data_IF_911216187725
#
_entry.id   IF_911216187725
#
_cell.length_a   1.000
_cell.length_b   1.000
_cell.length_c   1.000
_cell.angle_alpha   90.00
_cell.angle_beta   90.00
_cell.angle_gamma   90.00
#
_symmetry.space_group_name_H-M   'P 1'
#
loop_
_entity.id
_entity.type
_entity.pdbx_description
1 polymer ?
#
# COMPACT_ATOMS: atom_id res chain seq x y z
N UNK A 1 -3.24 19.86 -3.03
CA UNK A 1 -4.43 19.93 -2.09
C UNK A 1 -5.14 19.76 -2.69
N UNK A 2 -6.19 18.87 -2.90
CA UNK A 2 -8.08 18.51 -3.00
C UNK A 2 -8.88 19.59 -2.72
N UNK A 3 -8.63 20.50 -1.71
CA UNK A 3 -9.60 21.30 -1.22
C UNK A 3 -8.73 22.69 -1.19
N UNK A 4 -9.58 23.69 -1.92
CA UNK A 4 -9.08 25.35 -1.96
C UNK A 4 -9.70 26.12 -0.83
N UNK A 5 -9.37 26.26 0.30
CA UNK A 5 -9.89 27.27 1.12
C UNK A 5 -10.41 28.28 0.72
N UNK A 6 -9.52 29.27 -0.44
CA UNK A 6 -9.68 30.53 -0.25
C UNK A 6 -10.91 30.61 -1.38
N UNK A 7 -11.19 29.45 -1.93
CA UNK A 7 -12.35 29.19 -3.16
C UNK A 7 -13.30 28.47 -2.36
N UNK A 8 -13.42 28.35 -1.42
CA UNK A 8 -14.38 26.26 -0.33
C UNK A 8 -14.90 25.57 -1.36
N UNK A 9 -13.73 25.45 -2.72
CA UNK A 9 -14.21 24.49 -3.28
C UNK A 9 -13.27 23.12 -3.22
N UNK A 10 -13.83 22.08 -3.82
CA UNK A 10 -12.88 20.92 -4.05
C UNK A 10 -11.96 20.75 -5.55
N UNK A 11 -11.35 20.32 -5.49
CA UNK A 11 -10.55 20.37 -7.10
C UNK A 11 -10.76 18.68 -7.79
N UNK A 12 -11.78 18.37 -7.32
CA UNK A 12 -11.61 16.79 -7.40
C UNK A 12 -12.00 16.34 -8.60
N UNK A 13 -12.33 17.47 -9.95
CA UNK A 13 -12.68 16.79 -11.62
C UNK A 13 -11.55 16.88 -12.14
N UNK A 14 -10.72 17.95 -11.46
CA UNK A 14 -9.38 18.53 -12.42
C UNK A 14 -8.26 17.95 -12.01
N UNK A 15 -7.96 17.76 -10.95
CA UNK A 15 -6.95 16.25 -10.00
C UNK A 15 -7.38 14.80 -10.50
N UNK A 16 -8.54 14.19 -10.31
CA UNK A 16 -8.72 12.97 -10.71
C UNK A 16 -8.40 12.98 -12.13
N UNK A 17 -9.09 13.79 -13.01
CA UNK A 17 -8.66 14.12 -14.60
C UNK A 17 -7.08 14.05 -14.93
N UNK A 18 -6.46 15.00 -14.08
CA UNK A 18 -4.90 14.68 -14.27
C UNK A 18 -4.41 13.19 -13.84
N UNK A 19 -4.95 13.26 -12.42
CA UNK A 19 -4.43 11.75 -12.14
C UNK A 19 -4.68 10.58 -13.41
N UNK A 20 -5.78 10.83 -13.77
CA UNK A 20 -5.88 9.58 -14.70
C UNK A 20 -4.89 9.87 -16.26
N UNK A 21 -4.89 11.05 -16.44
CA UNK A 21 -3.82 11.33 -17.51
C UNK A 21 -2.44 10.69 -17.22
N UNK A 22 -1.99 10.79 -16.39
CA UNK A 22 -0.68 10.84 -15.85
C UNK A 22 -0.56 9.08 -15.39
N UNK A 23 -1.35 8.76 -14.65
CA UNK A 23 -0.92 7.28 -14.29
C UNK A 23 -2.11 6.53 -15.05
N UNK A 24 -2.92 6.47 -16.20
CA UNK A 24 -3.79 5.97 -16.38
C UNK A 24 -5.11 5.58 -15.34
N UNK A 25 -6.33 4.78 -15.56
CA UNK A 25 -7.54 5.08 -14.60
C UNK A 25 -6.73 4.25 -13.15
N UNK A 26 -7.46 5.30 -12.21
CA UNK A 26 -7.10 5.53 -10.50
C UNK A 26 -8.16 4.80 -10.06
N UNK A 27 -7.60 3.42 -9.36
CA UNK A 27 -8.89 2.64 -8.61
C UNK A 27 -8.98 3.36 -7.45
N UNK A 28 -8.16 3.84 -6.76
CA UNK A 28 -8.29 4.41 -5.61
C UNK A 28 -7.27 5.46 -5.11
N UNK A 29 -8.31 6.80 -4.48
CA UNK A 29 -7.36 7.69 -3.84
C UNK A 29 -6.95 7.75 -2.60
N UNK A 30 -5.85 7.96 -1.82
CA UNK A 30 -5.81 8.29 -0.55
C UNK A 30 -5.59 9.65 -0.07
N UNK A 31 -6.47 10.39 1.07
CA UNK A 31 -6.43 11.44 1.31
C UNK A 31 -5.74 11.53 2.71
N UNK A 32 -4.47 12.24 2.79
CA UNK A 32 -3.75 12.22 3.62
C UNK A 32 -4.12 13.81 4.84
N UNK A 33 -4.47 14.98 4.06
CA UNK A 33 -4.48 16.46 4.62
C UNK A 33 -6.04 16.32 4.76
N UNK A 34 -6.96 15.37 4.87
CA UNK A 34 -8.39 15.95 5.39
C UNK A 34 -8.69 16.07 6.56
N UNK A 35 -7.53 15.69 7.54
CA UNK A 35 -7.51 15.81 8.78
C UNK A 35 -6.85 17.54 9.19
N UNK A 36 -6.44 18.17 8.68
CA UNK A 36 -5.89 19.55 9.17
C UNK A 36 -6.65 20.43 10.03
N UNK A 37 -6.18 20.45 11.09
CA UNK A 37 -7.11 21.68 11.88
C UNK A 37 -5.73 22.81 12.24
N UNK A 38 -6.05 23.58 12.27
CA UNK A 38 -4.91 24.62 13.32
C UNK A 38 -5.18 24.41 14.37
N UNK A 39 -6.79 25.22 15.06
CA UNK A 39 -6.89 24.95 16.36
C UNK A 39 -6.90 23.62 17.20
N UNK A 40 -7.17 22.46 16.34
CA UNK A 40 -7.37 21.52 16.92
C UNK A 40 -6.14 20.36 16.68
N UNK A 41 -5.43 20.65 15.65
CA UNK A 41 -3.81 19.84 15.57
C UNK A 41 -4.65 18.72 14.38
N UNK A 42 -3.52 18.24 13.87
CA UNK A 42 -3.72 17.17 12.85
C UNK A 42 -3.99 15.71 13.19
N UNK A 43 -3.73 15.26 14.99
CA UNK A 43 -4.51 14.00 14.93
C UNK A 43 -5.17 13.93 15.99
N UNK A 44 -6.10 12.90 16.28
CA UNK A 44 -6.55 12.63 17.26
C UNK A 44 -8.44 12.85 17.38
N UNK A 45 -8.96 13.91 16.64
CA UNK A 45 -10.52 13.79 17.05
C UNK A 45 -10.89 13.17 15.29
N UNK A 46 -10.63 13.97 14.24
CA UNK A 46 -11.02 13.40 12.95
C UNK A 46 -12.45 13.49 12.52
N UNK A 47 -12.30 14.87 12.96
CA UNK A 47 -14.20 15.30 13.11
C UNK A 47 -14.00 16.86 12.21
N UNK A 48 -12.99 17.10 12.14
CA UNK A 48 -13.04 18.77 11.75
C UNK A 48 -13.27 19.00 10.27
N UNK A 49 -14.93 18.48 9.65
CA UNK A 49 -14.92 18.59 8.14
C UNK A 49 -15.17 20.01 8.07
N UNK A 50 -15.15 20.81 8.69
CA UNK A 50 -15.82 22.76 8.68
C UNK A 50 -14.29 23.42 8.08
N UNK A 51 -13.17 22.85 8.22
CA UNK A 51 -12.08 22.86 7.48
C UNK A 51 -12.08 22.74 5.91
N UNK A 52 -12.82 22.02 5.61
CA UNK A 52 -13.16 21.57 4.18
C UNK A 52 -14.57 21.89 3.95
N UNK A 53 -14.59 22.87 4.29
CA UNK A 53 -16.44 23.22 3.81
C UNK A 53 -17.56 22.46 4.30
N UNK A 54 -17.53 21.73 5.20
CA UNK A 54 -18.02 20.93 6.02
C UNK A 54 -18.48 19.24 5.22
N UNK A 55 -18.89 18.30 6.29
CA UNK A 55 -19.08 17.60 5.84
C UNK A 55 -20.14 17.02 4.60
N UNK A 56 -21.31 17.67 4.25
CA UNK A 56 -22.08 17.24 2.91
C UNK A 56 -20.82 17.63 1.47
N UNK A 57 -20.42 19.04 1.38
CA UNK A 57 -19.27 19.00 0.33
C UNK A 57 -18.65 17.91 0.67
N UNK A 58 -17.79 17.55 1.83
CA UNK A 58 -16.88 15.94 1.67
C UNK A 58 -17.34 15.04 1.50
N UNK A 59 -18.87 14.60 1.22
CA UNK A 59 -19.40 13.36 1.25
C UNK A 59 -19.70 13.36 -0.60
N UNK A 60 -19.75 15.00 -1.11
CA UNK A 60 -19.65 14.60 -2.57
C UNK A 60 -18.44 14.59 -2.89
N UNK A 61 -17.87 15.32 -2.78
CA UNK A 61 -16.13 14.95 -3.31
C UNK A 61 -15.80 13.35 -2.92
N UNK A 62 -16.70 12.62 -2.25
CA UNK A 62 -16.17 11.33 -2.21
C UNK A 62 -17.01 10.35 -3.00
N UNK A 63 -18.70 10.75 -3.32
CA UNK A 63 -19.45 10.42 -4.14
C UNK A 63 -19.04 10.84 -5.81
N UNK A 64 -18.52 11.77 -5.79
CA UNK A 64 -17.78 12.13 -7.25
C UNK A 64 -16.88 11.16 -7.75
N UNK A 65 -15.77 10.99 -6.89
CA UNK A 65 -14.52 9.86 -6.98
C UNK A 65 -15.15 8.66 -7.16
N UNK A 66 -16.21 8.19 -6.28
CA UNK A 66 -17.04 6.79 -6.45
C UNK A 66 -17.60 6.95 -7.56
N UNK A 67 -18.68 8.15 -8.37
CA UNK A 67 -19.15 7.86 -9.40
C UNK A 67 -18.15 7.78 -10.72
N UNK A 68 -17.03 8.40 -10.71
CA UNK A 68 -15.54 7.95 -12.02
C UNK A 68 -15.25 6.56 -11.52
N UNK A 69 -15.59 5.67 -11.06
CA UNK A 69 -15.06 4.24 -10.88
C UNK A 69 -13.95 4.41 -9.63
N UNK A 70 -12.84 5.84 -9.11
CA UNK A 70 -12.52 5.26 -7.93
C UNK A 70 -12.91 5.45 -6.60
N UNK A 71 -12.08 4.58 -6.30
CA UNK A 71 -12.28 4.54 -4.58
C UNK A 71 -11.64 5.75 -3.77
N UNK A 72 -12.15 6.03 -2.39
CA UNK A 72 -11.60 6.60 -1.57
C UNK A 72 -11.06 6.52 -0.51
N UNK A 73 -9.62 6.33 0.07
CA UNK A 73 -9.18 6.00 1.27
C UNK A 73 -8.89 7.08 2.23
N UNK A 74 -8.85 7.43 3.57
CA UNK A 74 -9.02 8.73 4.22
C UNK A 74 -7.52 7.88 5.59
N UNK A 75 -6.92 8.66 5.49
CA UNK A 75 -5.51 8.56 6.69
C UNK A 75 -6.09 8.90 8.28
N UNK A 76 -5.65 7.68 8.54
CA UNK A 76 -5.55 8.17 10.33
C UNK A 76 -4.27 7.40 11.26
N UNK A 77 -3.98 8.12 12.00
CA UNK A 77 -2.41 7.73 12.76
C UNK A 77 -2.97 6.80 14.27
N UNK A 78 -2.32 5.69 13.80
CA UNK A 78 -2.55 4.66 15.64
C UNK A 78 -2.07 4.99 16.35
N UNK A 79 -1.06 5.89 16.68
CA UNK A 79 -0.62 6.32 18.47
C UNK A 79 -0.25 7.77 18.29
N UNK A 80 -0.69 8.96 17.56
CA UNK A 80 -0.30 10.21 17.57
C UNK A 80 -2.10 10.75 17.84
N UNK A 81 -1.48 11.61 19.02
CA UNK A 81 -2.76 12.68 19.46
C UNK A 81 -2.31 13.90 19.58
N UNK A 82 -2.63 15.33 18.88
CA UNK A 82 -2.32 16.27 19.14
C UNK A 82 -2.88 16.70 20.60
N UNK A 83 -2.28 17.34 21.46
CA UNK A 83 -2.13 18.07 22.72
C UNK A 83 -3.45 19.13 22.78
N UNK A 84 -3.89 19.48 21.08
CA UNK A 84 -4.87 20.66 21.19
C UNK A 84 -6.25 19.96 20.58
N UNK A 85 -6.56 18.59 20.31
CA UNK A 85 -7.28 17.72 20.30
C UNK A 85 -8.27 17.73 21.37
N UNK A 86 -9.51 17.54 21.04
CA UNK A 86 -10.27 17.48 22.42
C UNK A 86 -9.70 15.70 23.26
N UNK A 87 -9.63 15.00 22.72
CA UNK A 87 -9.26 13.28 22.84
C UNK A 87 -7.58 13.78 24.10
N UNK A 88 -6.72 14.34 22.78
CA UNK A 88 -5.22 14.60 23.60
C UNK A 88 -5.32 15.58 24.96
N UNK A 89 -6.49 16.42 25.07
CA UNK A 89 -6.93 17.34 26.36
C UNK A 89 -7.66 16.61 27.41
N UNK A 90 -8.41 15.60 27.08
CA UNK A 90 -9.14 14.58 28.12
C UNK A 90 -7.91 13.65 28.35
N UNK A 91 -7.72 12.79 27.55
CA UNK A 91 -7.46 11.55 27.99
C UNK A 91 -5.71 11.41 27.41
N UNK A 92 -5.35 12.42 26.87
CA UNK A 92 -4.05 11.99 26.12
C UNK A 92 -2.18 12.05 27.10
N UNK A 93 -2.67 12.56 28.24
CA UNK A 93 -1.34 11.77 29.37
C UNK A 93 -1.67 10.75 30.32
N UNK A 94 -3.14 10.23 30.18
CA UNK A 94 -3.73 9.38 31.16
C UNK A 94 -3.21 7.89 29.90
N UNK A 95 -3.74 8.18 28.59
CA UNK A 95 -3.01 6.76 27.61
C UNK A 95 -1.88 6.74 26.94
N UNK A 96 -1.11 8.00 27.16
CA UNK A 96 0.07 8.23 26.55
C UNK A 96 1.23 6.65 26.97
N UNK A 97 2.12 6.73 25.70
CA UNK A 97 3.34 6.13 26.45
C UNK A 97 4.39 6.56 26.85
N UNK A 98 4.66 6.12 28.17
CA UNK A 98 5.89 6.94 29.43
C UNK A 98 7.18 5.99 28.77
N UNK A 99 8.59 7.08 28.61
CA UNK A 99 9.67 5.84 28.49
C UNK A 99 9.50 5.66 30.29
N UNK A 100 11.24 4.66 30.24
CA UNK A 100 11.06 4.55 31.51
C UNK A 100 11.77 5.47 32.51
N UNK A 101 12.25 6.50 32.07
CA UNK A 101 12.80 7.52 33.30
C UNK A 101 11.56 7.91 33.70
N UNK A 102 10.28 8.14 32.96
CA UNK A 102 8.96 8.77 33.59
C UNK A 102 8.50 10.26 32.30
N UNK A 103 9.75 10.19 31.56
CA UNK A 103 9.18 11.13 30.33
C UNK A 103 8.41 10.38 29.60
N UNK A 104 7.69 11.47 28.83
CA UNK A 104 6.81 11.26 27.34
C UNK A 104 7.36 11.80 26.05
N UNK A 105 7.80 10.69 24.52
CA UNK A 105 8.30 10.59 23.62
C UNK A 105 7.18 12.04 23.12
N UNK A 106 8.24 12.49 22.70
CA UNK A 106 7.77 13.65 21.42
C UNK A 106 7.64 13.41 20.12
N UNK A 107 7.53 12.28 19.54
CA UNK A 107 8.06 11.85 18.33
C UNK A 107 7.44 12.88 17.33
N UNK A 108 7.47 13.24 16.41
CA UNK A 108 7.04 14.09 15.44
C UNK A 108 6.37 15.69 15.87
N UNK A 109 6.55 15.36 17.35
CA UNK A 109 5.98 16.83 18.08
C UNK A 109 6.72 18.04 17.32
N UNK A 110 5.70 19.22 16.67
CA UNK A 110 6.41 20.89 16.56
C UNK A 110 5.78 21.35 17.89
N UNK A 111 6.58 22.83 17.78
CA UNK A 111 6.23 23.72 18.41
C UNK A 111 4.55 24.72 18.43
N UNK A 112 4.41 24.23 17.27
CA UNK A 112 2.82 24.83 16.98
C UNK A 112 1.85 23.56 16.87
N UNK A 113 2.45 22.30 16.90
CA UNK A 113 1.50 21.13 17.05
C UNK A 113 1.95 20.27 17.98
N UNK A 114 2.28 20.26 19.01
CA UNK A 114 2.71 19.31 20.27
C UNK A 114 1.66 18.33 20.21
N UNK A 115 2.85 16.50 20.53
CA UNK A 115 2.21 15.23 20.44
C UNK A 115 1.82 14.71 21.47
N UNK A 116 0.67 13.60 21.92
CA UNK A 116 1.45 12.69 22.87
C UNK A 116 1.46 11.09 21.66
N UNK A 117 2.24 10.73 21.89
CA UNK A 117 2.21 9.45 21.76
C UNK A 117 1.49 8.38 22.37
N UNK A 118 0.02 7.44 21.76
CA UNK A 118 -0.62 7.10 22.81
C UNK A 118 -0.01 5.55 22.89
N UNK A 119 -0.38 5.10 23.67
CA UNK A 119 0.13 3.46 23.84
C UNK A 119 -0.95 2.42 23.34
N UNK A 120 -0.81 1.99 22.08
CA UNK A 120 -1.55 1.19 21.60
C UNK A 120 -2.11 -0.03 22.29
N UNK A 121 -1.88 -0.26 23.58
CA UNK A 121 -2.06 -1.11 24.00
C UNK A 121 -3.55 -1.15 25.30
N UNK A 122 -3.34 0.48 25.05
CA UNK A 122 -4.37 1.14 26.52
C UNK A 122 -6.08 0.61 25.88
N UNK A 123 -7.11 0.04 26.40
CA UNK A 123 -8.03 0.03 25.86
C UNK A 123 -8.93 1.18 25.52
N UNK A 124 -8.84 2.03 26.51
CA UNK A 124 -9.46 3.84 25.89
C UNK A 124 -9.05 4.60 24.78
N UNK A 125 -7.80 3.82 24.21
CA UNK A 125 -7.00 4.24 23.23
C UNK A 125 -7.70 3.76 21.55
N UNK A 126 -7.38 2.13 22.27
CA UNK A 126 -7.84 1.32 21.00
C UNK A 126 -9.49 1.40 20.70
N UNK A 127 -10.33 1.61 22.30
CA UNK A 127 -11.81 2.17 21.58
C UNK A 127 -12.12 3.15 20.95
N UNK A 128 -11.65 4.09 21.61
CA UNK A 128 -11.84 5.76 20.66
C UNK A 128 -11.49 4.97 19.43
N UNK A 129 -10.36 5.11 19.15
CA UNK A 129 -9.84 5.09 17.82
C UNK A 129 -10.59 3.98 16.93
N UNK A 130 -10.38 2.90 17.05
CA UNK A 130 -11.45 2.01 16.34
C UNK A 130 -12.89 2.50 16.41
N UNK A 131 -13.46 3.20 17.05
CA UNK A 131 -14.86 3.85 16.88
C UNK A 131 -14.60 4.77 16.09
N UNK A 132 -13.69 5.93 16.20
CA UNK A 132 -13.66 7.05 15.48
C UNK A 132 -13.22 6.68 13.98
N UNK A 133 -12.67 5.57 13.76
CA UNK A 133 -12.57 5.04 12.24
C UNK A 133 -14.01 4.71 11.89
N UNK A 134 -14.71 3.64 12.64
CA UNK A 134 -15.59 3.34 11.91
C UNK A 134 -16.80 4.43 11.65
N UNK A 135 -16.84 5.78 12.87
CA UNK A 135 -17.66 6.79 12.58
C UNK A 135 -17.15 7.80 11.40
N UNK A 136 -15.71 7.65 10.76
CA UNK A 136 -15.67 8.42 9.80
C UNK A 136 -15.86 7.84 8.79
N UNK A 137 -16.00 5.99 8.25
CA UNK A 137 -16.58 5.89 7.07
C UNK A 137 -17.60 6.04 7.12
N UNK A 138 -18.65 5.43 8.38
CA UNK A 138 -19.90 5.69 8.24
C UNK A 138 -20.48 7.38 8.08
N UNK A 139 -20.19 8.63 8.34
CA UNK A 139 -19.78 9.86 8.18
C UNK A 139 -19.74 10.26 6.57
N UNK A 140 -18.49 9.85 6.14
CA UNK A 140 -18.54 10.17 4.96
C UNK A 140 -18.90 9.32 3.72
N UNK A 141 -18.62 7.98 3.70
CA UNK A 141 -19.26 7.01 3.29
C UNK A 141 -17.76 6.60 2.20
N UNK A 142 -16.60 6.47 2.91
CA UNK A 142 -15.40 6.54 2.33
C UNK A 142 -14.62 4.86 2.18
N UNK A 143 -14.08 4.15 1.16
CA UNK A 143 -13.95 2.86 0.96
C UNK A 143 -13.06 2.14 1.49
N UNK A 144 -12.03 3.15 2.39
CA UNK A 144 -11.21 2.80 2.95
C UNK A 144 -10.74 3.55 4.14
N UNK A 145 -10.08 2.78 5.28
CA UNK A 145 -9.42 3.92 6.24
C UNK A 145 -8.39 3.06 6.57
N UNK A 146 -6.96 4.08 6.33
CA UNK A 146 -5.57 3.92 6.41
C UNK A 146 -4.97 3.96 7.92
N UNK A 147 -4.56 3.42 8.16
CA UNK A 147 -3.67 3.39 9.82
C UNK A 147 -2.19 3.47 9.41
N UNK A 148 -1.50 4.54 9.64
CA UNK A 148 -0.19 5.03 9.81
C UNK A 148 0.80 4.70 11.21
N UNK A 149 1.77 4.43 10.66
CA UNK A 149 2.79 4.43 11.68
C UNK A 149 2.66 2.87 12.02
N UNK A 150 1.13 1.99 11.65
CA UNK A 150 1.19 1.04 11.62
C UNK A 150 1.98 -0.18 11.05
N UNK A 151 2.15 -1.77 11.68
CA UNK A 151 2.64 -2.57 11.19
C UNK A 151 4.23 -2.87 11.35
N UNK A 152 4.81 -1.84 11.85
CA UNK A 152 6.08 -2.02 12.41
C UNK A 152 5.90 -1.87 14.13
N UNK A 153 7.08 -2.98 14.29
CA UNK A 153 7.65 -2.42 16.15
C UNK A 153 8.72 -1.18 15.78
N UNK A 154 8.18 -0.22 15.76
CA UNK A 154 9.44 1.59 15.62
C UNK A 154 9.96 1.28 16.70
N UNK A 155 10.28 0.41 18.12
CA UNK A 155 10.89 -0.16 18.94
C UNK A 155 11.13 1.29 19.87
N UNK A 156 10.77 2.40 19.40
CA UNK A 156 11.47 3.43 20.02
C UNK A 156 9.79 3.95 21.28
N UNK A 157 9.25 3.52 20.94
CA UNK A 157 7.50 3.66 21.41
C UNK A 157 7.34 2.46 22.55
N UNK A 158 8.12 2.16 23.66
CA UNK A 158 8.04 1.14 24.39
C UNK A 158 7.34 2.06 25.54
N UNK A 159 5.84 1.27 26.18
CA UNK A 159 5.62 1.52 26.95
C UNK A 159 6.19 0.78 28.39
N UNK A 160 6.42 1.95 29.30
CA UNK A 160 7.42 1.76 30.49
C UNK A 160 6.13 1.98 32.28
N UNK A 161 4.70 2.13 31.51
CA UNK A 161 3.73 2.78 32.58
C UNK A 161 3.29 0.89 33.12
N UNK A 162 3.29 1.28 34.45
CA UNK A 162 2.95 0.13 35.24
C UNK A 162 1.40 0.09 35.75
N UNK A 163 0.72 1.32 35.29
CA UNK A 163 -0.53 1.33 35.37
C UNK A 163 -1.18 0.87 34.17
N UNK A 164 -0.89 1.06 33.13
CA UNK A 164 -1.53 0.37 32.37
C UNK A 164 -1.84 -0.80 32.18
N UNK A 165 -2.69 -1.22 31.31
CA UNK A 165 -3.17 -2.91 31.71
C UNK A 165 -2.30 -3.76 30.37
N UNK A 166 -0.78 -3.84 30.73
CA UNK A 166 0.19 -4.49 30.44
C UNK A 166 1.34 -5.26 30.93
N UNK A 167 2.53 -6.27 30.24
CA UNK A 167 3.64 -6.42 30.68
C UNK A 167 4.84 -4.91 30.05
N UNK A 168 5.56 -5.10 31.35
CA UNK A 168 6.68 -3.32 31.73
C UNK A 168 7.40 -4.17 30.68
N UNK A 169 8.17 -3.51 29.60
CA UNK A 169 8.01 -2.55 29.19
C UNK A 169 6.90 -3.22 27.99
N UNK A 170 5.92 -3.13 27.55
CA UNK A 170 5.11 -2.91 26.09
C UNK A 170 5.62 -3.03 24.59
N UNK A 171 5.51 -3.52 24.27
CA UNK A 171 5.62 -3.26 22.63
C UNK A 171 4.71 -3.52 21.92
N UNK A 172 4.87 -2.19 20.85
CA UNK A 172 3.71 -1.84 19.83
C UNK A 172 3.17 -3.17 18.94
N UNK A 173 3.16 -4.16 18.74
CA UNK A 173 2.78 -5.05 18.17
C UNK A 173 1.52 -6.00 18.15
N UNK A 174 1.82 -6.33 19.33
CA UNK A 174 0.52 -6.86 20.36
C UNK A 174 -1.06 -5.94 20.36
N UNK A 175 -0.24 -4.90 20.75
CA UNK A 175 -1.24 -3.60 20.83
C UNK A 175 -1.84 -3.09 19.75
N UNK A 176 -1.50 -3.17 18.66
CA UNK A 176 -1.95 -3.09 17.05
C UNK A 176 -2.98 -3.80 16.85
N UNK A 177 -2.15 -5.39 17.14
CA UNK A 177 -3.18 -6.61 16.25
C UNK A 177 -5.00 -6.32 16.74
N UNK A 178 -4.64 -5.97 18.48
CA UNK A 178 -6.00 -5.75 19.19
C UNK A 178 -6.84 -4.52 18.88
N UNK A 179 -5.67 -3.33 18.42
CA UNK A 179 -6.64 -2.42 17.38
C UNK A 179 -7.48 -2.73 16.31
N UNK A 180 -6.29 -3.28 15.17
CA UNK A 180 -6.67 -3.33 13.73
C UNK A 180 -7.99 -4.42 14.17
N UNK A 181 -8.21 -5.43 15.37
CA UNK A 181 -9.22 -6.53 15.21
C UNK A 181 -10.57 -5.90 15.61
N UNK A 182 -10.48 -5.02 17.12
CA UNK A 182 -11.45 -3.72 16.76
C UNK A 182 -12.01 -3.01 15.56
N UNK A 183 -11.07 -2.69 14.93
CA UNK A 183 -11.51 -1.38 14.30
C UNK A 183 -12.24 -2.23 12.92
N UNK A 184 -11.34 -3.46 12.43
CA UNK A 184 -12.13 -4.17 11.67
C UNK A 184 -13.44 -4.96 11.67
N UNK A 185 -13.50 -5.16 12.81
CA UNK A 185 -14.83 -5.56 13.66
C UNK A 185 -16.22 -3.84 13.43
N UNK A 186 -15.81 -3.25 13.78
CA UNK A 186 -16.27 -1.91 13.96
C UNK A 186 -16.75 -1.24 12.53
N UNK A 187 -16.14 -1.39 11.47
CA UNK A 187 -16.45 -0.77 10.35
C UNK A 187 -17.54 -1.17 9.41
N UNK A 188 -18.43 -0.17 8.66
CA UNK A 188 -19.07 -1.11 7.75
C UNK A 188 -18.42 -1.82 6.58
N UNK A 189 -19.50 -2.94 6.04
CA UNK A 189 -19.25 -3.86 5.67
C UNK A 189 -18.52 -3.12 3.87
N UNK A 190 -17.89 -3.63 2.90
CA UNK A 190 -17.04 -3.22 2.06
C UNK A 190 -15.77 -2.23 2.16
N UNK A 191 -15.70 -1.71 3.66
CA UNK A 191 -14.88 -0.35 3.88
C UNK A 191 -13.45 -1.45 4.26
N UNK A 192 -12.46 -1.32 3.52
CA UNK A 192 -11.04 -2.04 3.60
C UNK A 192 -10.44 -1.08 4.55
N UNK A 193 -9.48 -2.01 5.19
CA UNK A 193 -8.42 -1.25 6.55
C UNK A 193 -7.20 -1.78 6.17
N UNK A 194 -6.37 -0.65 5.67
CA UNK A 194 -4.77 -0.83 5.63
C UNK A 194 -3.76 -0.35 6.30
N UNK A 195 -2.74 -0.34 6.21
CA UNK A 195 -1.51 0.70 6.93
C UNK A 195 -0.08 0.55 6.82
N UNK A 196 0.73 1.37 7.04
CA UNK A 196 1.77 1.46 6.52
C UNK A 196 2.92 0.77 5.84
N UNK A 197 3.23 -0.24 6.46
CA UNK A 197 3.84 -1.46 6.43
C UNK A 197 3.05 -2.66 6.65
N UNK A 198 3.75 -4.00 5.55
CA UNK A 198 3.25 -5.24 5.81
C UNK A 198 3.87 -5.68 7.49
N UNK A 199 2.45 -5.82 8.35
CA UNK A 199 2.63 -5.99 9.79
C UNK A 199 2.72 -7.40 10.29
N UNK A 200 2.95 -7.65 11.50
CA UNK A 200 3.48 -9.18 11.40
C UNK A 200 1.88 -9.94 11.02
N UNK A 201 2.23 -11.28 11.09
CA UNK A 201 1.28 -12.18 10.42
C UNK A 201 0.48 -12.48 11.15
N UNK A 202 0.15 -12.34 12.84
CA UNK A 202 -1.02 -12.33 13.52
C UNK A 202 -1.77 -11.39 12.88
N UNK A 203 -1.37 -10.31 12.46
CA UNK A 203 -2.09 -9.23 12.24
C UNK A 203 -3.25 -9.12 10.62
N UNK A 204 -2.30 -9.77 9.97
CA UNK A 204 -2.81 -10.15 8.69
C UNK A 204 -4.37 -10.43 8.30
N UNK A 205 -5.21 -10.95 9.30
CA UNK A 205 -6.32 -11.58 9.43
C UNK A 205 -7.44 -10.14 9.64
N UNK A 206 -6.60 -9.22 10.03
CA UNK A 206 -7.64 -8.40 10.24
C UNK A 206 -7.56 -6.92 9.44
N UNK A 207 -6.00 -7.08 8.64
CA UNK A 207 -5.94 -5.78 7.53
C UNK A 207 -6.62 -6.38 5.88
N UNK A 208 -6.17 -5.79 5.07
CA UNK A 208 -6.60 -6.26 3.86
C UNK A 208 -5.75 -5.74 2.90
N UNK A 209 -4.65 -5.05 3.25
CA UNK A 209 -3.52 -4.58 2.45
C UNK A 209 -2.44 -3.70 3.31
N UNK A 210 -1.11 -3.29 2.63
CA UNK A 210 -0.47 -2.17 3.68
C UNK A 210 0.32 -1.77 2.19
N UNK A 211 0.94 -0.65 2.36
CA UNK A 211 1.75 -0.35 1.88
C UNK A 211 3.20 -0.69 2.22
N UNK A 212 4.51 -0.58 0.95
CA UNK A 212 5.45 -1.09 1.73
C UNK A 212 6.62 0.24 1.73
N UNK A 213 6.09 0.69 2.66
CA UNK A 213 7.37 1.87 2.57
C UNK A 213 8.85 1.97 3.03
N UNK A 214 9.23 0.52 3.42
CA UNK A 214 10.01 0.61 4.46
C UNK A 214 11.44 -0.05 2.87
N UNK A 215 10.47 -0.46 1.78
CA UNK A 215 11.52 -0.86 0.69
C UNK A 215 12.18 0.21 -0.23
N UNK A 216 13.57 0.63 -0.08
CA UNK A 216 14.32 1.61 -1.01
C UNK A 216 14.72 2.30 -0.24
N UNK A 217 14.89 2.59 1.49
CA UNK A 217 14.92 3.88 1.76
C UNK A 217 16.53 3.32 1.50
N UNK A 218 17.19 2.33 1.42
CA UNK A 218 18.68 2.17 1.34
C UNK A 218 18.79 1.41 0.09
N UNK A 219 20.42 1.47 -0.47
CA UNK A 219 20.69 1.31 -1.77
C UNK A 219 20.77 -0.38 -2.17
N UNK A 220 20.78 -1.23 -1.01
CA UNK A 220 20.61 -2.47 -0.78
C UNK A 220 18.94 -3.12 -1.10
N UNK A 221 18.07 -2.20 -0.69
CA UNK A 221 17.05 -2.93 -0.66
C UNK A 221 16.01 -3.66 -1.76
N UNK A 222 16.49 -3.08 -2.58
CA UNK A 222 15.66 -3.61 -3.96
C UNK A 222 16.84 -4.19 -4.88
N UNK A 223 16.67 -5.61 -4.94
CA UNK A 223 17.97 -6.47 -6.36
C UNK A 223 17.09 -7.32 -6.67
N UNK A 224 17.43 -7.61 -7.85
CA UNK A 224 16.63 -8.10 -8.61
C UNK A 224 16.68 -9.61 -8.34
N UNK A 225 15.27 -10.24 -7.90
CA UNK A 225 14.49 -11.29 -7.56
C UNK A 225 14.32 -11.36 -6.03
N UNK A 226 14.11 -10.04 -5.60
CA UNK A 226 13.86 -9.23 -4.16
C UNK A 226 11.73 -9.55 -4.24
N UNK A 227 11.77 -10.70 -3.65
CA UNK A 227 10.20 -11.23 -3.42
C UNK A 227 9.56 -10.61 -2.39
N UNK A 228 8.60 -10.03 -2.35
CA UNK A 228 7.77 -9.61 -0.61
C UNK A 228 7.15 -11.10 -0.38
N UNK A 229 7.33 -11.39 0.89
CA UNK A 229 7.07 -13.07 1.25
C UNK A 229 5.46 -13.09 1.88
N UNK A 230 4.98 -11.75 1.80
CA UNK A 230 3.77 -11.24 2.06
C UNK A 230 2.59 -11.68 1.28
N UNK A 231 3.29 -11.07 0.19
CA UNK A 231 2.61 -10.90 -1.98
C UNK A 231 2.31 -12.68 -1.55
N UNK A 232 2.77 -13.86 -1.48
CA UNK A 232 3.22 -14.78 -1.64
C UNK A 232 2.44 -16.10 -0.84
N UNK A 233 2.84 -15.74 0.35
CA UNK A 233 2.21 -16.43 1.54
C UNK A 233 0.90 -15.90 2.05
N UNK A 234 0.30 -14.50 1.97
CA UNK A 234 -0.73 -14.36 1.98
C UNK A 234 -1.63 -13.60 0.81
N UNK A 235 -1.92 -14.22 0.04
CA UNK A 235 -2.53 -13.56 -1.14
C UNK A 235 -3.74 -12.86 -1.18
N UNK A 236 -4.49 -12.81 0.01
CA UNK A 236 -5.86 -11.68 0.05
C UNK A 236 -5.06 -10.74 0.62
N UNK A 237 -4.12 -10.65 1.47
CA UNK A 237 -3.30 -9.26 2.18
C UNK A 237 -2.58 -8.82 0.33
N UNK A 238 -3.41 -6.89 0.49
CA UNK A 238 -2.79 -6.18 -1.01
C UNK A 238 -1.59 -5.48 -0.87
N UNK A 239 -0.42 -5.96 -1.42
CA UNK A 239 0.99 -5.17 -0.87
C UNK A 239 0.36 -3.84 -1.81
N UNK A 240 0.86 -2.62 -1.89
CA UNK A 240 1.31 -1.58 -2.18
C UNK A 240 2.16 -0.71 -2.15
N UNK A 241 3.10 -1.40 -3.07
CA UNK A 241 4.49 -0.76 -3.26
C UNK A 241 4.57 0.91 -3.38
N UNK A 242 5.12 1.44 -2.39
CA UNK A 242 5.08 3.50 -2.71
C UNK A 242 6.34 3.30 -3.98
N UNK A 243 5.92 4.09 -4.99
CA UNK A 243 6.47 4.15 -6.33
C UNK A 243 7.15 5.48 -6.36
N UNK A 244 7.37 6.02 -5.62
CA UNK A 244 7.95 7.35 -5.92
C UNK A 244 9.43 7.71 -5.80
N UNK A 245 10.13 8.86 -6.34
CA UNK A 245 10.92 9.20 -6.56
C UNK A 245 12.23 9.98 -5.76
N UNK A 246 10.88 10.15 -4.36
CA UNK A 246 11.91 10.72 -3.11
C UNK A 246 12.15 9.10 -2.11
N UNK A 247 10.88 8.25 -2.30
CA UNK A 247 10.85 7.14 -1.59
C UNK A 247 12.56 5.86 -1.87
N UNK A 248 12.28 6.31 -3.01
CA UNK A 248 13.46 4.97 -3.60
C UNK A 248 14.68 5.41 -4.00
N UNK A 249 16.06 5.17 -3.16
CA UNK A 249 17.07 5.38 -3.37
C UNK A 249 17.45 5.14 -4.91
N UNK A 250 17.32 3.99 -5.57
CA UNK A 250 16.75 4.19 -7.19
C UNK A 250 16.08 4.65 -8.02
N UNK A 251 15.24 5.57 -7.60
CA UNK A 251 14.05 5.76 -7.60
C UNK A 251 13.15 5.09 -8.44
N UNK A 252 11.86 5.52 -9.26
CA UNK A 252 11.04 5.06 -9.53
C UNK A 252 11.26 3.39 -10.38
N UNK A 253 12.22 3.24 -11.22
CA UNK A 253 12.59 2.37 -11.72
C UNK A 253 12.48 1.07 -11.08
N UNK A 254 13.42 0.68 -10.07
CA UNK A 254 13.43 -0.04 -9.05
C UNK A 254 12.69 -0.50 -8.56
N UNK A 255 11.47 0.71 -7.98
CA UNK A 255 10.16 0.29 -7.48
C UNK A 255 9.32 -0.16 -8.70
N UNK A 256 9.06 0.23 -9.92
CA UNK A 256 7.93 -0.53 -10.25
C UNK A 256 8.23 -1.82 -11.11
N UNK A 257 10.20 -1.99 -11.26
CA UNK A 257 10.49 -3.90 -11.33
C UNK A 257 10.12 -4.17 -10.43
N UNK A 258 10.40 -4.10 -9.12
CA UNK A 258 9.85 -4.68 -8.07
C UNK A 258 7.99 -5.03 -7.51
N UNK A 259 7.60 -3.80 -8.44
CA UNK A 259 5.66 -3.90 -8.03
C UNK A 259 5.48 -5.08 -9.33
N UNK A 260 6.07 -4.70 -10.35
CA UNK A 260 5.39 -5.85 -11.39
C UNK A 260 6.00 -6.89 -11.27
N UNK A 261 7.16 -7.51 -10.90
CA UNK A 261 8.14 -8.73 -10.89
C UNK A 261 7.08 -9.32 -9.44
N UNK A 262 6.48 -8.86 -8.75
CA UNK A 262 5.78 -9.70 -7.75
C UNK A 262 4.27 -9.59 -7.83
N UNK A 263 3.87 -8.77 -8.99
CA UNK A 263 2.63 -8.76 -9.22
C UNK A 263 2.02 -7.82 -7.87
N UNK A 264 2.27 -7.46 -7.76
CA UNK A 264 1.48 -6.07 -6.50
C UNK A 264 1.30 -4.68 -6.75
N UNK A 265 0.28 -4.43 -6.85
CA UNK A 265 -0.40 -2.75 -7.12
C UNK A 265 0.37 -1.70 -6.48
N UNK A 266 0.32 -0.73 -7.48
CA UNK A 266 1.44 0.20 -7.56
C UNK A 266 0.59 1.43 -7.04
N UNK A 267 1.23 2.13 -5.57
CA UNK A 267 0.91 3.53 -5.29
C UNK A 267 1.64 3.93 -5.46
N UNK A 268 1.04 5.60 -6.15
CA UNK A 268 1.89 6.09 -6.91
C UNK A 268 1.15 7.83 -6.60
N UNK A 269 2.54 8.45 -6.01
CA UNK A 269 2.40 10.10 -6.21
C UNK A 269 2.26 10.56 -7.50
N UNK A 270 2.04 11.92 -7.30
CA UNK A 270 1.14 12.72 -8.94
C UNK A 270 2.31 13.81 -8.98
N UNK A 271 3.91 13.48 -7.82
CA UNK A 271 4.47 14.86 -7.76
C UNK A 271 5.93 13.80 -8.04
N UNK A 272 7.39 14.88 -8.38
CA UNK A 272 8.70 14.37 -8.29
C UNK A 272 8.96 12.90 -9.56
N UNK A 273 8.20 12.81 -10.60
CA UNK A 273 9.00 12.13 -11.52
C UNK A 273 8.44 12.75 -13.52
N UNK A 274 9.51 12.18 -13.51
CA UNK A 274 9.91 12.26 -15.16
C UNK A 274 8.50 12.04 -16.09
N UNK A 275 8.94 12.57 -17.04
CA UNK A 275 7.60 11.74 -17.64
C UNK A 275 8.24 10.68 -18.40
N UNK A 276 9.10 9.87 -18.60
CA UNK A 276 8.64 8.88 -18.99
C UNK A 276 8.91 7.74 -17.58
N UNK A 277 8.69 8.16 -16.39
CA UNK A 277 8.28 7.25 -15.60
C UNK A 277 6.86 6.99 -15.23
N UNK A 278 6.28 8.48 -15.85
CA UNK A 278 4.67 8.35 -15.94
C UNK A 278 4.50 7.55 -17.18
N UNK A 279 4.50 7.28 -18.04
CA UNK A 279 4.89 6.52 -19.27
C UNK A 279 5.02 4.90 -18.44
N UNK A 280 6.17 4.71 -18.08
CA UNK A 280 6.14 3.00 -17.32
C UNK A 280 5.25 2.75 -16.49
N UNK A 281 4.87 3.68 -15.56
CA UNK A 281 3.58 3.28 -14.60
C UNK A 281 2.53 3.16 -15.42
N UNK A 282 1.98 4.05 -16.47
CA UNK A 282 0.87 3.48 -17.06
C UNK A 282 0.37 2.39 -17.56
N UNK A 283 1.58 1.53 -18.27
CA UNK A 283 1.97 0.62 -18.76
C UNK A 283 2.15 -0.67 -17.85
N UNK A 284 2.80 -0.24 -16.47
CA UNK A 284 2.78 -1.57 -15.58
C UNK A 284 1.61 -1.51 -15.09
N UNK A 285 0.55 -0.64 -15.38
CA UNK A 285 -0.81 -0.69 -14.37
C UNK A 285 -1.50 -1.48 -15.44
N UNK A 286 -1.58 -1.35 -16.72
CA UNK A 286 -2.12 -1.80 -17.70
C UNK A 286 -1.71 -3.30 -17.31
N UNK A 287 -0.64 -3.54 -18.24
CA UNK A 287 -0.78 -5.33 -17.46
C UNK A 287 -1.43 -5.39 -16.58
N UNK A 288 -1.28 -5.01 -15.31
CA UNK A 288 -1.59 -5.85 -14.03
C UNK A 288 -3.08 -5.55 -13.66
N UNK A 289 -3.49 -4.40 -14.45
CA UNK A 289 -5.39 -4.36 -14.73
C UNK A 289 -5.93 -5.36 -15.50
N UNK A 290 -5.19 -5.12 -17.39
CA UNK A 290 -5.89 -6.54 -18.28
C UNK A 290 -5.56 -7.69 -18.07
N UNK A 291 -4.62 -8.20 -17.00
CA UNK A 291 -4.31 -9.95 -16.36
C UNK A 291 -4.49 -9.72 -15.11
N UNK A 292 -5.73 -8.87 -14.46
CA UNK A 292 -5.84 -9.03 -12.84
C UNK A 292 -6.55 -10.50 -12.40
N UNK A 293 -7.22 -11.42 -13.06
CA UNK A 293 -7.53 -12.28 -12.79
C UNK A 293 -6.53 -13.58 -11.99
N UNK A 294 -5.22 -13.51 -13.14
CA UNK A 294 -3.85 -14.50 -12.87
C UNK A 294 -3.29 -13.34 -11.48
N UNK A 295 -3.48 -11.83 -11.62
CA UNK A 295 -2.14 -11.85 -10.58
C UNK A 295 -3.25 -11.33 -9.06
N UNK A 296 -4.52 -11.77 -8.58
CA UNK A 296 -4.85 -12.01 -7.70
C UNK A 296 -4.73 -13.52 -7.79
N UNK A 297 -4.40 -14.20 -8.09
CA UNK A 297 -4.91 -15.88 -7.61
C UNK A 297 -4.47 -15.69 -6.17
N UNK A 298 -4.98 -17.22 -5.41
CA UNK A 298 -4.54 -17.60 -4.34
C UNK A 298 -3.42 -17.79 -4.10
N UNK A 299 -2.66 -18.74 -5.49
CA UNK A 299 -1.73 -19.37 -5.73
C UNK A 299 -0.56 -18.61 -6.25
N UNK A 300 -0.16 -17.83 -5.82
CA UNK A 300 1.19 -17.19 -6.79
C UNK A 300 2.29 -18.25 -6.21
N UNK A 301 3.30 -18.18 -7.35
CA UNK A 301 4.54 -18.92 -7.25
C UNK A 301 5.73 -17.83 -7.02
N UNK A 302 6.27 -18.49 -5.95
CA UNK A 302 7.61 -17.59 -6.20
C UNK A 302 8.99 -17.97 -6.87
N UNK A 303 9.91 -17.82 -7.34
CA UNK A 303 11.23 -18.65 -8.16
C UNK A 303 10.76 -20.16 -8.65
N UNK A 304 9.80 -19.81 -9.50
CA UNK A 304 9.74 -20.59 -10.59
C UNK A 304 10.98 -21.05 -10.99
N UNK A 305 11.60 -22.36 -11.47
CA UNK A 305 12.72 -22.41 -11.98
C UNK A 305 12.98 -22.03 -13.66
N UNK A 306 13.77 -21.44 -13.94
CA UNK A 306 14.39 -20.77 -14.99
C UNK A 306 14.91 -21.55 -15.72
N UNK A 307 15.52 -21.35 -16.99
CA UNK A 307 16.42 -22.12 -18.00
C UNK A 307 17.54 -21.32 -17.95
N UNK A 308 17.48 -20.21 -17.71
CA UNK A 308 18.53 -19.09 -17.49
C UNK A 308 19.34 -18.61 -16.16
N UNK A 309 20.64 -18.85 -15.78
CA UNK A 309 21.09 -18.41 -14.91
C UNK A 309 20.83 -16.61 -14.15
N UNK A 310 20.76 -16.51 -13.09
CA UNK A 310 20.59 -15.13 -12.95
C UNK A 310 19.40 -13.97 -13.52
N UNK A 311 18.66 -15.15 -13.87
CA UNK A 311 16.73 -14.92 -14.49
C UNK A 311 16.02 -15.12 -13.24
N UNK A 312 15.18 -14.48 -12.73
CA UNK A 312 14.79 -14.52 -11.42
C UNK A 312 12.89 -14.85 -12.12
N UNK A 313 12.09 -15.87 -11.79
CA UNK A 313 10.63 -15.95 -12.41
C UNK A 313 9.67 -16.32 -11.38
N UNK A 314 9.08 -15.36 -10.97
CA UNK A 314 7.30 -15.79 -10.58
C UNK A 314 5.92 -16.03 -11.17
N UNK A 315 5.22 -16.81 -11.09
CA UNK A 315 4.02 -17.63 -11.43
C UNK A 315 2.79 -17.06 -10.99
N UNK A 316 1.95 -16.71 -11.56
CA UNK A 316 0.61 -16.43 -11.32
C UNK A 316 -0.30 -16.98 -11.81
N UNK A 317 -0.65 -18.44 -11.63
CA UNK A 317 -1.83 -19.04 -12.21
C UNK A 317 -3.36 -18.65 -11.91
N UNK A 318 -3.54 -18.08 -12.72
CA UNK A 318 -5.10 -17.88 -12.91
C UNK A 318 -6.30 -19.11 -13.59
N UNK A 319 -7.20 -18.96 -13.57
CA UNK A 319 -8.08 -19.88 -14.33
C UNK A 319 -8.24 -19.53 -16.43
N UNK A 320 -8.14 -18.70 -16.84
CA UNK A 320 -8.20 -18.46 -18.32
C UNK A 320 -6.90 -17.89 -18.52
N UNK A 321 -5.42 -18.02 -17.92
CA UNK A 321 -3.68 -17.90 -18.21
C UNK A 321 -3.67 -18.08 -17.10
N UNK A 322 -2.27 -18.31 -17.27
CA UNK A 322 -0.85 -18.25 -16.34
C UNK A 322 0.11 -17.04 -17.03
N UNK A 323 0.07 -16.50 -15.56
CA UNK A 323 1.22 -14.87 -16.15
C UNK A 323 2.47 -15.45 -15.13
N UNK A 324 3.56 -15.36 -16.28
CA UNK A 324 4.85 -15.10 -15.37
C UNK A 324 5.55 -13.49 -15.49
N UNK A 325 6.07 -13.41 -14.31
CA UNK A 325 7.15 -11.92 -14.50
C UNK A 325 8.68 -12.94 -14.08
N UNK A 326 9.11 -11.54 -15.04
CA UNK A 326 10.64 -12.22 -14.93
C UNK A 326 11.30 -11.11 -14.27
N UNK A 327 12.52 -11.50 -13.43
CA UNK A 327 13.50 -9.83 -13.56
C UNK A 327 15.08 -10.24 -14.18
N UNK A 328 15.68 -10.21 -15.31
CA UNK A 328 17.00 -10.08 -15.16
C UNK A 328 17.88 -9.78 -14.51
N UNK A 329 18.81 -10.47 -13.47
CA UNK A 329 19.95 -10.22 -12.34
C UNK A 329 21.15 -9.45 -13.19
N UNK A 330 21.32 -10.00 -14.08
CA UNK A 330 22.31 -9.84 -14.97
C UNK A 330 22.59 -8.04 -15.65
N UNK A 331 23.78 -7.72 -16.01
CA UNK A 331 24.24 -6.39 -15.80
C UNK A 331 24.51 -6.42 -17.47
N UNK A 332 24.21 -7.62 -18.25
CA UNK A 332 24.11 -7.57 -19.82
C UNK A 332 22.51 -7.84 -19.76
N UNK A 333 22.07 -7.63 -21.64
CA UNK A 333 20.87 -7.85 -21.86
C UNK A 333 20.91 -9.57 -21.92
N UNK A 334 20.28 -10.32 -21.08
CA UNK A 334 19.91 -11.93 -22.01
C UNK A 334 18.77 -11.62 -22.47
N UNK A 335 19.01 -12.57 -23.68
CA UNK A 335 18.44 -13.10 -25.18
C UNK A 335 18.49 -14.72 -24.97
N UNK A 336 17.34 -15.55 -25.15
CA UNK A 336 17.17 -16.97 -25.14
C UNK A 336 15.80 -17.63 -24.81
N UNK A 337 16.10 -18.84 -24.76
CA UNK A 337 15.06 -19.56 -23.84
C UNK A 337 15.05 -19.22 -22.19
N UNK A 338 14.03 -18.74 -21.54
CA UNK A 338 13.75 -18.34 -20.40
C UNK A 338 13.03 -19.55 -19.19
N UNK A 339 11.90 -20.03 -20.07
CA UNK A 339 11.22 -20.55 -19.16
C UNK A 339 10.25 -22.17 -20.39
N UNK A 340 10.68 -23.54 -19.34
CA UNK A 340 9.54 -24.54 -20.19
C UNK A 340 8.61 -24.44 -19.06
N UNK A 341 7.15 -24.55 -19.49
CA UNK A 341 6.42 -24.80 -19.31
C UNK A 341 5.38 -26.05 -19.80
N UNK A 342 4.52 -26.32 -18.81
CA UNK A 342 3.41 -27.52 -19.63
C UNK A 342 2.72 -26.77 -20.79
N UNK A 343 2.84 -27.29 -22.11
CA UNK A 343 2.11 -26.66 -23.06
C UNK A 343 0.48 -27.21 -23.15
N UNK A 344 -0.53 -26.35 -23.38
CA UNK A 344 -1.81 -26.73 -23.63
C UNK A 344 -2.18 -26.22 -24.97
N UNK A 345 -2.99 -27.49 -25.74
CA UNK A 345 -3.38 -27.30 -26.64
C UNK A 345 -4.30 -26.18 -26.98
N UNK A 346 -3.95 -25.18 -28.40
CA UNK A 346 -4.66 -24.34 -28.03
C UNK A 346 -4.48 -23.33 -27.84
N UNK A 347 -2.88 -23.23 -26.76
CA UNK A 347 -3.01 -21.57 -26.24
C UNK A 347 -2.18 -20.83 -27.28
N UNK A 348 -2.39 -19.75 -26.43
CA UNK A 348 -1.56 -18.52 -27.07
C UNK A 348 -0.68 -17.95 -26.05
N UNK A 349 0.83 -17.18 -26.49
CA UNK A 349 1.41 -16.76 -26.07
C UNK A 349 1.49 -15.60 -26.01
N UNK A 350 1.79 -14.62 -25.36
CA UNK A 350 2.03 -13.26 -25.52
C UNK A 350 3.02 -12.66 -24.64
N UNK A 351 4.07 -11.92 -24.42
CA UNK A 351 4.39 -11.16 -23.89
C UNK A 351 4.06 -9.86 -23.88
N UNK A 352 3.26 -9.72 -22.74
CA UNK A 352 2.55 -8.27 -22.02
C UNK A 352 3.56 -7.33 -21.87
N UNK A 353 4.74 -7.51 -22.06
CA UNK A 353 5.62 -6.09 -21.44
C UNK A 353 6.20 -5.50 -22.97
N UNK A 354 6.21 -6.14 -23.47
CA UNK A 354 6.03 -5.87 -25.39
C UNK A 354 4.99 -5.73 -26.35
N UNK A 355 3.59 -6.32 -25.65
CA UNK A 355 2.10 -6.52 -26.55
C UNK A 355 2.91 -7.63 -27.71
N UNK A 356 4.03 -8.48 -27.55
CA UNK A 356 4.32 -9.26 -29.03
C UNK A 356 3.71 -10.41 -28.60
N UNK A 357 3.31 -11.78 -29.89
CA UNK A 357 2.68 -12.51 -29.54
C UNK A 357 4.16 -13.23 -29.89
N UNK A 358 4.16 -14.20 -28.96
CA UNK A 358 5.17 -15.63 -28.65
C UNK A 358 4.56 -16.75 -29.53
N UNK A 359 5.39 -17.56 -30.37
CA UNK A 359 5.38 -18.68 -30.92
C UNK A 359 6.61 -19.70 -30.04
N UNK A 360 5.66 -20.17 -28.80
CA UNK A 360 7.22 -21.19 -28.57
C UNK A 360 7.63 -22.39 -29.02
N UNK A 361 8.60 -23.09 -28.83
CA UNK A 361 9.12 -24.22 -29.14
C UNK A 361 8.72 -25.07 -28.77
N UNK A 362 7.74 -26.40 -29.42
CA UNK A 362 7.21 -26.79 -28.34
C UNK A 362 8.20 -28.81 -28.12
N UNK A 363 8.79 -29.51 -27.20
CA UNK A 363 9.16 -29.89 -27.04
C UNK A 363 9.13 -31.19 -25.20
N UNK A 364 9.19 -32.16 -26.22
CA UNK A 364 8.24 -33.25 -24.80
C UNK A 364 7.08 -32.91 -24.15
N UNK A 365 6.06 -32.07 -25.02
CA UNK A 365 4.95 -31.59 -24.11
C UNK A 365 4.81 -30.20 -23.27
N UNK A 366 6.02 -29.75 -23.53
CA UNK A 366 6.63 -28.22 -23.04
C UNK A 366 6.70 -27.39 -23.81
N UNK A 367 6.28 -26.23 -23.96
CA UNK A 367 6.39 -24.77 -24.40
C UNK A 367 7.64 -24.12 -23.81
N UNK A 368 8.95 -24.26 -24.42
CA UNK A 368 9.92 -23.18 -24.39
C UNK A 368 9.91 -21.96 -25.09
N UNK A 369 9.46 -20.77 -23.67
CA UNK A 369 9.79 -19.50 -23.74
C UNK A 369 10.78 -18.95 -24.10
N UNK A 370 11.18 -18.26 -24.93
CA UNK A 370 12.22 -17.32 -25.52
C UNK A 370 12.03 -15.79 -24.95
N UNK A 371 12.62 -15.11 -24.38
CA UNK A 371 12.40 -13.93 -23.92
C UNK A 371 14.13 -12.98 -24.30
N UNK A 372 13.98 -11.48 -24.67
CA UNK A 372 15.36 -10.59 -24.45
C UNK A 372 15.08 -9.57 -23.27
N UNK A 373 15.28 -9.78 -22.27
CA UNK A 373 15.23 -9.18 -21.46
C UNK A 373 16.17 -8.20 -20.86
N UNK A 374 16.01 -7.17 -21.06
CA UNK A 374 16.98 -5.45 -21.23
C UNK A 374 17.81 -6.09 -19.79
N UNK A 375 19.55 -5.46 -19.25
CA UNK A 375 20.04 -5.12 -18.09
C UNK A 375 19.33 -5.06 -17.27
N UNK A 376 19.57 -5.83 -15.99
CA UNK A 376 18.33 -5.37 -15.17
C UNK A 376 17.25 -4.82 -14.75
N UNK A 377 16.42 -5.57 -15.81
CA UNK A 377 14.95 -5.37 -16.45
C UNK A 377 14.15 -6.66 -16.52
N UNK A 378 12.76 -6.43 -16.08
CA UNK A 378 11.68 -6.98 -15.76
C UNK A 378 11.22 -7.60 -17.74
N UNK A 379 10.64 -8.66 -17.69
CA UNK A 379 9.46 -8.93 -18.61
C UNK A 379 8.16 -9.66 -18.26
N UNK A 380 7.18 -9.73 -18.88
CA UNK A 380 5.79 -10.53 -18.16
C UNK A 380 5.77 -11.18 -19.49
N UNK A 381 5.16 -12.61 -19.41
CA UNK A 381 4.39 -13.24 -20.71
C UNK A 381 2.85 -14.10 -20.11
N UNK A 382 2.18 -14.01 -20.93
CA UNK A 382 0.94 -14.84 -20.53
C UNK A 382 0.81 -16.10 -21.07
N UNK A 383 0.72 -17.37 -20.81
CA UNK A 383 -0.14 -18.19 -21.41
C UNK A 383 -1.43 -18.17 -21.45
N UNK A 384 -2.20 -18.06 -22.71
CA UNK A 384 -3.94 -17.81 -22.46
C UNK A 384 -4.09 -19.13 -22.89
N UNK A 385 -5.78 -19.45 -22.14
CA UNK A 385 -6.10 -20.80 -22.80
C UNK A 385 -7.15 -20.71 -23.56
#
# INVERSE_FOLDING_TARGET
>A
KWYDAETETYLTEERLARDNELFGPVDMNHFFDWRYSDEFGRWGDYNHYDEFGGLEKFREMVAYHQEQGTRVGLYMDVFLASKKSQIGQTHGEEWAVQRRDGSFPGGYSTPEDPLWNMCQWHPGWQEYLSTRAADVARETGVDGIYLDEGGTDLGQYRCWRDDHPHEVPACSPNGFLELCRMTKSKLPEGVVLYTEHAPADIVIPYIDGGYATALGRSDADITPGHVHIHRFAFPDFKLLPITSAGSLSHGIWDGLRYSVFNGAALYSLSWGHEDEAFELIRKAQAVLREHEEAFLTERPEMFVPTLADEVYCNAFPGEAETVWTFWNGRFQQFEGPVLAVPHVEGATYRDLWTGEELTPRIEGGQAIIEQTLGARNIGVVAQMR
#
